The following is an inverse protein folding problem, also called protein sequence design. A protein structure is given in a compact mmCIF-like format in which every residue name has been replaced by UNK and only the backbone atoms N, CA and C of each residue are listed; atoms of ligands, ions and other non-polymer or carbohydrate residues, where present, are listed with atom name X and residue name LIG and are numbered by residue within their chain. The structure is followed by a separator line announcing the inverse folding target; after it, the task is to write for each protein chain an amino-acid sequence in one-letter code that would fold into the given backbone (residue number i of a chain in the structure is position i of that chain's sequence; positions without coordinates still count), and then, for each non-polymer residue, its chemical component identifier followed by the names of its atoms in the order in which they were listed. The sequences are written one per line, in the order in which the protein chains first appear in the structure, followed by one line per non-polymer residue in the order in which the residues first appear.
data_IF_302968128775
#
_entry.id   IF_302968128775
#
_cell.length_a   1.000
_cell.length_b   1.000
_cell.length_c   1.000
_cell.angle_alpha   90.00
_cell.angle_beta   90.00
_cell.angle_gamma   90.00
#
_symmetry.space_group_name_H-M   'P 1'
#
loop_
_entity.id
_entity.type
_entity.pdbx_description
1 polymer ?
#
# COMPACT_ATOMS: atom_id res chain seq x y z
N UNK A 1 12.78 -13.52 -6.85
CA UNK A 1 14.40 -13.53 -5.85
C UNK A 1 13.67 -12.79 -5.00
N UNK A 2 14.70 -12.95 -4.27
CA UNK A 2 14.81 -11.77 -2.74
C UNK A 2 15.56 -10.60 -3.23
N UNK A 3 15.97 -10.19 -4.02
CA UNK A 3 16.76 -8.62 -4.67
C UNK A 3 15.55 -8.16 -5.14
N UNK A 4 14.42 -8.52 -5.98
CA UNK A 4 13.36 -8.21 -6.65
C UNK A 4 12.46 -8.08 -5.79
N UNK A 5 11.92 -8.61 -4.63
CA UNK A 5 11.09 -8.06 -3.53
C UNK A 5 11.63 -6.74 -2.64
N UNK A 6 12.81 -6.58 -2.56
CA UNK A 6 13.37 -5.73 -1.93
C UNK A 6 13.39 -4.54 -2.81
N UNK A 7 13.56 -4.65 -3.76
CA UNK A 7 13.46 -3.50 -5.26
C UNK A 7 12.01 -3.03 -5.34
N UNK A 8 11.04 -3.65 -5.13
CA UNK A 8 9.91 -3.81 -5.51
C UNK A 8 9.01 -2.79 -4.01
N UNK A 9 9.86 -2.56 -3.40
CA UNK A 9 9.48 -1.17 -1.56
C UNK A 9 8.74 -1.95 -1.33
N UNK A 10 8.24 -3.15 -0.99
CA UNK A 10 6.55 -3.21 -0.82
C UNK A 10 6.25 -2.53 0.74
N UNK A 11 5.59 -2.76 1.23
CA UNK A 11 4.51 -1.65 2.69
C UNK A 11 5.07 -2.93 3.81
N UNK A 12 5.76 -2.06 4.92
CA UNK A 12 6.65 -2.98 5.85
C UNK A 12 5.26 -3.59 6.67
N UNK A 13 5.20 -4.88 6.32
CA UNK A 13 4.15 -5.85 6.69
C UNK A 13 4.52 -7.19 6.96
N UNK A 14 3.80 -7.89 7.92
CA UNK A 14 4.51 -9.05 8.27
C UNK A 14 4.10 -10.08 6.73
N UNK A 15 3.06 -9.83 5.86
CA UNK A 15 3.04 -10.72 4.66
C UNK A 15 3.95 -10.61 3.59
N UNK A 16 4.54 -8.78 3.87
CA UNK A 16 5.78 -9.09 2.71
C UNK A 16 7.02 -8.82 3.08
N UNK A 17 7.45 -9.25 4.58
CA UNK A 17 8.89 -9.20 5.61
C UNK A 17 9.01 -11.02 5.35
N UNK A 18 8.14 -11.18 5.99
CA UNK A 18 7.98 -12.55 6.63
C UNK A 18 8.86 -13.81 5.75
N UNK A 19 8.26 -13.66 4.18
CA UNK A 19 9.17 -14.68 2.62
C UNK A 19 10.97 -13.95 2.89
N UNK A 20 10.84 -13.37 3.06
CA UNK A 20 12.38 -12.46 2.87
C UNK A 20 13.39 -12.78 4.09
N UNK A 21 12.95 -13.05 5.44
CA UNK A 21 13.31 -13.74 6.70
C UNK A 21 13.42 -15.26 6.41
N UNK A 22 12.54 -15.59 5.95
CA UNK A 22 12.79 -17.55 5.42
C UNK A 22 13.75 -17.82 4.56
N UNK A 23 13.61 -16.96 3.30
CA UNK A 23 14.27 -16.86 2.44
C UNK A 23 15.81 -16.78 2.58
N UNK A 24 16.05 -15.92 4.01
CA UNK A 24 17.62 -15.86 4.48
C UNK A 24 17.64 -16.54 5.09
N UNK A 25 17.60 -17.26 5.83
CA UNK A 25 16.97 -18.62 7.21
C UNK A 25 17.38 -19.45 6.19
N UNK A 26 17.02 -19.78 4.96
CA UNK A 26 17.05 -21.39 4.51
C UNK A 26 18.17 -21.22 3.16
N UNK A 27 18.40 -19.54 3.00
CA UNK A 27 19.93 -19.74 2.40
C UNK A 27 20.96 -20.45 3.41
N UNK A 28 20.91 -19.34 4.54
CA UNK A 28 21.93 -20.02 5.46
C UNK A 28 21.89 -21.18 5.78
N UNK A 29 21.41 -22.18 5.68
CA UNK A 29 21.37 -23.82 5.97
C UNK A 29 21.80 -24.95 4.86
N UNK A 30 21.84 -23.63 3.90
CA UNK A 30 22.17 -24.67 2.53
C UNK A 30 23.67 -24.32 2.32
N UNK A 31 24.30 -23.92 3.03
CA UNK A 31 25.72 -22.78 2.46
C UNK A 31 27.15 -23.13 3.49
N UNK A 32 27.76 -24.02 2.93
CA UNK A 32 29.32 -23.75 4.59
C UNK A 32 30.35 -22.69 3.95
N UNK A 33 29.77 -21.55 2.91
CA UNK A 33 30.94 -21.37 2.36
C UNK A 33 31.12 -20.17 3.64
N UNK A 34 32.44 -19.95 4.13
CA UNK A 34 32.55 -18.86 5.24
C UNK A 34 31.93 -17.41 4.11
N UNK A 35 32.26 -16.84 3.14
CA UNK A 35 32.28 -15.85 2.56
C UNK A 35 30.58 -15.36 1.90
N UNK A 36 29.67 -16.85 1.37
CA UNK A 36 28.47 -16.47 1.33
C UNK A 36 27.64 -16.02 2.82
N UNK A 37 28.13 -17.12 3.61
CA UNK A 37 27.87 -16.84 5.34
C UNK A 37 27.96 -15.03 5.62
N UNK A 38 29.04 -14.15 5.97
CA UNK A 38 29.13 -13.83 6.03
C UNK A 38 28.25 -12.80 5.45
N UNK A 39 27.96 -12.68 3.98
CA UNK A 39 27.23 -11.92 3.11
C UNK A 39 25.47 -12.01 3.62
N UNK A 40 25.77 -13.22 3.68
CA UNK A 40 23.75 -13.87 4.45
C UNK A 40 23.66 -12.99 5.85
N UNK A 41 24.70 -12.79 6.72
CA UNK A 41 24.82 -12.08 7.73
C UNK A 41 24.81 -10.50 7.95
N UNK A 42 25.02 -10.24 6.99
CA UNK A 42 25.09 -8.65 6.47
C UNK A 42 23.70 -8.68 6.18
N UNK A 43 22.86 -8.97 5.49
CA UNK A 43 21.67 -9.23 4.79
C UNK A 43 20.71 -9.50 5.83
N UNK A 44 20.92 -10.71 7.08
CA UNK A 44 20.04 -10.62 8.26
C UNK A 44 20.27 -9.13 9.08
N UNK A 45 21.24 -8.59 8.80
CA UNK A 45 21.30 -7.41 9.72
C UNK A 45 20.75 -6.64 8.90
N UNK A 46 20.45 -6.14 7.81
CA UNK A 46 19.84 -5.42 6.87
C UNK A 46 18.09 -5.59 7.70
N UNK A 47 17.44 -6.83 7.46
CA UNK A 47 16.58 -7.00 7.46
C UNK A 47 15.88 -7.21 9.36
N UNK A 48 16.79 -7.35 9.89
CA UNK A 48 16.71 -6.44 11.57
C UNK A 48 16.35 -4.64 11.49
N UNK A 49 17.08 -3.97 10.95
CA UNK A 49 17.50 -3.13 10.72
C UNK A 49 15.85 -2.62 10.14
N UNK A 50 14.99 -2.89 9.03
CA UNK A 50 14.02 -2.53 8.60
C UNK A 50 12.74 -3.09 9.46
N UNK A 51 12.69 -4.06 9.98
CA UNK A 51 11.88 -4.21 11.02
C UNK A 51 12.40 -3.25 11.79
N UNK A 52 12.89 -3.30 12.51
CA UNK A 52 13.19 -1.93 13.58
C UNK A 52 12.76 -0.53 13.20
N UNK A 53 12.98 0.06 11.51
CA UNK A 53 12.60 0.75 10.76
C UNK A 53 11.23 0.61 10.86
N UNK A 54 10.50 -0.20 11.00
CA UNK A 54 8.86 -0.65 10.85
C UNK A 54 8.42 -0.37 11.95
N UNK A 55 8.89 -0.66 13.07
CA UNK A 55 8.42 0.24 14.49
C UNK A 55 8.03 1.27 14.75
N UNK A 56 9.66 2.06 14.19
CA UNK A 56 9.21 3.74 14.16
C UNK A 56 8.32 3.86 13.33
N UNK A 57 7.82 3.23 12.19
CA UNK A 57 7.14 3.87 11.06
C UNK A 57 5.73 3.43 11.37
N UNK A 58 5.41 2.58 12.46
CA UNK A 58 4.39 1.83 12.92
C UNK A 58 3.53 3.51 14.41
N UNK A 59 4.63 4.26 14.79
CA UNK A 59 4.41 4.76 15.65
C UNK A 59 4.70 6.06 14.96
N UNK A 60 5.48 6.32 14.27
CA UNK A 60 5.40 8.02 13.28
C UNK A 60 4.07 8.24 12.78
N UNK A 61 3.40 6.73 12.38
CA UNK A 61 2.16 6.79 10.99
C UNK A 61 1.35 7.22 11.53
N UNK A 62 1.15 7.78 13.25
CA UNK A 62 -0.41 7.60 13.79
C UNK A 62 -0.33 8.89 13.87
N UNK A 63 0.81 9.61 14.14
CA UNK A 63 0.67 11.15 14.86
C UNK A 63 1.52 11.55 13.90
N UNK A 64 1.42 13.30 13.42
CA UNK A 64 2.41 14.12 13.30
C UNK A 64 2.86 14.42 14.59
N UNK A 65 2.60 14.30 15.58
CA UNK A 65 3.56 15.02 16.80
C UNK A 65 4.76 14.18 16.93
N UNK A 66 5.87 14.50 17.46
CA UNK A 66 7.01 13.83 17.80
C UNK A 66 6.84 14.14 19.74
N UNK A 67 6.02 13.16 20.10
CA UNK A 67 6.14 12.45 21.73
C UNK A 67 6.99 12.06 21.95
N UNK A 68 7.33 10.87 23.48
CA UNK A 68 8.10 10.20 24.07
C UNK A 68 7.78 8.85 23.28
N UNK A 69 7.29 8.14 22.69
CA UNK A 69 6.96 6.92 22.12
C UNK A 69 7.50 7.41 20.62
N UNK A 70 7.75 8.24 20.15
CA UNK A 70 8.38 8.55 19.30
C UNK A 70 9.90 8.36 19.00
N UNK A 71 10.43 9.37 20.00
CA UNK A 71 11.59 9.60 20.36
C UNK A 71 12.33 7.98 21.30
N UNK A 72 11.62 7.12 21.58
CA UNK A 72 12.20 5.70 21.70
C UNK A 72 12.45 5.02 20.86
N UNK A 73 11.64 5.11 19.93
CA UNK A 73 11.93 4.49 18.47
C UNK A 73 13.35 4.84 18.01
N UNK A 74 12.86 6.19 17.80
CA UNK A 74 14.04 6.99 17.26
C UNK A 74 15.29 6.17 17.66
N UNK A 75 15.54 6.70 18.90
CA UNK A 75 16.69 6.22 19.71
C UNK A 75 16.87 4.44 19.27
N UNK A 76 15.71 3.73 19.19
CA UNK A 76 16.56 2.17 19.01
C UNK A 76 16.39 1.70 17.87
N UNK A 77 15.80 3.11 16.86
CA UNK A 77 16.49 2.41 15.37
C UNK A 77 17.51 2.67 14.91
N UNK A 78 18.15 4.27 15.25
CA UNK A 78 19.33 5.11 15.33
C UNK A 78 20.43 4.19 16.23
N UNK A 79 20.30 3.48 17.04
CA UNK A 79 21.28 2.26 18.06
C UNK A 79 21.82 1.60 17.35
N UNK A 80 20.71 0.68 16.92
CA UNK A 80 20.14 -0.51 15.61
C UNK A 80 21.69 0.29 14.47
N UNK A 81 21.10 1.12 14.18
CA UNK A 81 22.48 1.81 13.11
C UNK A 81 23.36 2.01 12.78
N UNK A 82 23.47 2.40 13.99
CA UNK A 82 24.86 2.73 14.65
C UNK A 82 25.85 1.79 14.98
N UNK A 83 25.21 0.38 15.46
CA UNK A 83 25.59 -0.57 15.65
C UNK A 83 26.19 -1.48 14.49
N UNK A 84 25.42 -1.35 13.75
CA UNK A 84 25.91 -1.82 12.32
C UNK A 84 26.38 -1.29 11.51
N UNK A 85 26.65 -0.04 11.11
CA UNK A 85 27.21 1.07 10.38
C UNK A 85 28.21 0.49 9.65
N UNK A 86 29.53 -0.37 10.17
CA UNK A 86 30.44 -1.03 9.55
C UNK A 86 30.23 -2.57 8.48
N UNK A 87 28.99 -2.56 8.82
CA UNK A 87 28.46 -3.76 7.48
C UNK A 87 28.10 -3.14 6.42
N UNK A 88 28.08 -1.87 6.04
CA UNK A 88 27.81 -1.17 4.78
C UNK A 88 26.08 -1.51 4.54
N UNK A 89 25.46 -1.53 5.25
CA UNK A 89 24.16 -2.02 4.41
C UNK A 89 23.30 -1.38 4.92
N UNK A 90 23.45 -0.28 5.95
CA UNK A 90 22.92 1.25 6.12
C UNK A 90 23.36 2.27 6.07
N UNK A 91 22.80 3.40 5.39
CA UNK A 91 23.81 4.69 5.67
C UNK A 91 23.14 5.28 6.55
N UNK A 92 23.78 4.97 7.73
CA UNK A 92 23.32 5.79 9.22
C UNK A 92 23.61 7.04 9.03
N UNK A 93 24.81 7.77 8.80
CA UNK A 93 24.88 9.55 8.71
C UNK A 93 23.34 10.37 7.85
N UNK A 94 22.66 9.43 7.23
CA UNK A 94 22.18 9.94 6.24
C UNK A 94 20.65 9.60 6.86
N UNK A 95 20.26 8.92 7.38
CA UNK A 95 19.37 8.80 8.37
C UNK A 95 19.08 9.63 9.67
N UNK A 96 20.31 10.09 10.31
CA UNK A 96 20.88 10.45 11.44
C UNK A 96 20.11 12.52 11.32
N UNK A 97 20.91 12.52 9.65
CA UNK A 97 20.87 13.75 9.20
C UNK A 97 19.01 13.94 9.05
N UNK A 98 18.64 13.09 8.96
CA UNK A 98 16.66 12.99 8.45
C UNK A 98 16.01 13.53 9.92
N UNK A 99 16.61 12.41 10.40
CA UNK A 99 15.75 12.05 11.81
C UNK A 99 16.38 13.14 13.03
N UNK A 100 17.41 13.04 12.92
CA UNK A 100 18.22 13.44 14.46
C UNK A 100 18.23 15.25 14.46
N UNK A 101 18.25 15.63 13.39
CA UNK A 101 18.47 17.26 13.16
C UNK A 101 17.61 18.15 13.59
N UNK A 102 16.72 18.39 12.56
CA UNK A 102 15.89 19.37 12.72
C UNK A 102 14.50 18.84 13.90
N UNK A 103 13.73 18.19 13.93
CA UNK A 103 12.96 18.09 14.72
C UNK A 103 13.12 17.86 16.28
N UNK A 104 14.44 17.01 16.72
CA UNK A 104 14.34 16.78 18.02
C UNK A 104 14.76 18.39 18.73
N UNK A 105 15.93 18.95 17.71
CA UNK A 105 15.89 20.37 18.41
C UNK A 105 14.55 21.10 18.49
N UNK A 106 13.53 21.10 17.78
CA UNK A 106 12.62 21.62 17.46
C UNK A 106 11.48 21.37 19.23
N UNK A 107 11.58 20.26 19.10
CA UNK A 107 10.75 19.44 20.27
C UNK A 107 11.50 19.49 21.62
N UNK A 108 12.60 20.24 22.14
CA UNK A 108 13.31 20.53 23.33
C UNK A 108 14.09 19.12 23.32
N UNK A 109 14.23 18.28 22.77
CA UNK A 109 15.33 16.82 22.91
C UNK A 109 17.00 16.48 22.14
N UNK A 110 17.49 18.01 22.28
CA UNK A 110 18.84 18.44 21.83
C UNK A 110 19.95 17.17 22.22
N UNK A 111 19.45 16.10 23.16
CA UNK A 111 20.64 14.90 23.51
C UNK A 111 20.24 13.65 22.35
N UNK A 112 19.66 13.95 21.59
CA UNK A 112 19.47 13.20 20.06
C UNK A 112 20.25 13.89 18.64
N UNK A 113 20.61 15.19 18.95
CA UNK A 113 21.02 15.85 17.85
C UNK A 113 22.43 15.45 17.39
N UNK A 114 23.18 15.02 16.14
CA UNK A 114 24.31 14.92 16.05
C UNK A 114 24.90 16.12 16.35
N UNK A 115 24.96 17.26 16.87
CA UNK A 115 25.46 17.84 17.20
C UNK A 115 25.30 18.49 18.71
N UNK A 116 24.92 17.67 19.63
CA UNK A 116 24.95 17.41 20.79
C UNK A 116 25.94 17.49 21.56
N UNK A 117 26.84 18.85 22.21
CA UNK A 117 28.07 19.08 22.96
C UNK A 117 28.11 18.45 24.34
N UNK A 118 27.52 18.38 25.16
CA UNK A 118 27.48 17.74 26.53
C UNK A 118 28.19 16.47 26.31
N UNK A 119 27.87 15.37 25.10
CA UNK A 119 28.19 13.75 24.63
C UNK A 119 28.05 13.43 23.33
N UNK A 120 28.35 12.29 23.22
CA UNK A 120 28.01 11.74 22.12
C UNK A 120 26.17 11.85 21.90
N UNK A 121 25.62 11.28 20.97
CA UNK A 121 24.22 11.41 20.70
C UNK A 121 23.50 10.59 21.59
N UNK A 122 22.06 10.59 22.30
CA UNK A 122 21.81 9.09 23.37
C UNK A 122 21.76 7.98 22.50
N UNK A 123 21.56 7.93 21.22
CA UNK A 123 21.27 6.89 20.26
C UNK A 123 23.01 5.89 19.87
N UNK A 124 24.22 6.85 19.88
CA UNK A 124 25.54 6.40 20.02
C UNK A 124 26.03 5.48 20.79
N UNK A 125 25.50 4.52 21.44
CA UNK A 125 25.44 3.64 22.56
C UNK A 125 26.44 2.09 21.72
N UNK A 126 27.23 1.60 22.60
CA UNK A 126 27.75 0.42 22.30
C UNK A 126 28.65 -0.20 21.29
N UNK A 127 29.48 -1.01 21.40
CA UNK A 127 30.02 -1.57 20.27
C UNK A 127 29.29 -2.19 19.24
N UNK A 128 30.03 -2.41 18.27
CA UNK A 128 29.91 -3.00 16.88
C UNK A 128 28.78 -4.39 17.17
N UNK A 129 27.90 -4.69 16.34
CA UNK A 129 27.09 -6.08 16.66
C UNK A 129 27.75 -7.22 16.13
N UNK A 130 28.24 -7.95 16.90
CA UNK A 130 28.82 -9.17 16.60
C UNK A 130 27.95 -10.20 15.66
N UNK A 131 28.17 -11.08 14.96
CA UNK A 131 27.47 -12.09 14.04
C UNK A 131 26.65 -12.68 14.70
N UNK A 132 26.52 -13.43 16.06
CA UNK A 132 26.00 -13.99 17.01
C UNK A 132 24.55 -13.22 17.76
N UNK A 133 24.93 -11.66 17.93
CA UNK A 133 23.88 -10.98 18.04
C UNK A 133 23.18 -10.31 16.87
N UNK A 134 23.86 -10.40 15.37
CA UNK A 134 22.78 -9.63 14.34
C UNK A 134 21.96 -11.48 14.17
N UNK A 135 22.18 -12.53 14.41
CA UNK A 135 21.11 -13.66 14.11
C UNK A 135 20.44 -13.75 15.06
N UNK A 136 20.59 -12.96 16.27
CA UNK A 136 19.51 -13.45 17.42
C UNK A 136 18.48 -12.25 17.44
N UNK A 137 19.27 -10.95 17.15
CA UNK A 137 18.28 -10.01 16.39
C UNK A 137 17.54 -10.21 15.57
N UNK A 138 17.86 -11.02 14.21
CA UNK A 138 17.16 -10.85 13.09
C UNK A 138 15.98 -12.36 13.47
N UNK A 139 16.22 -13.40 14.52
CA UNK A 139 15.45 -14.11 14.75
C UNK A 139 14.01 -13.65 16.02
N UNK A 140 14.78 -12.41 16.73
CA UNK A 140 14.06 -12.29 17.45
C UNK A 140 12.71 -11.50 16.51
N UNK A 141 13.26 -10.79 15.40
CA UNK A 141 12.79 -9.76 14.51
C UNK A 141 11.66 -10.77 13.67
N UNK A 142 11.96 -11.78 13.51
CA UNK A 142 11.10 -12.91 12.73
C UNK A 142 9.88 -13.08 13.79
N UNK A 143 9.88 -13.55 14.98
CA UNK A 143 9.61 -14.38 15.91
C UNK A 143 8.28 -12.95 16.09
N UNK A 144 8.75 -11.77 16.29
CA UNK A 144 7.82 -10.82 16.39
C UNK A 144 6.69 -10.10 15.32
N UNK A 145 7.46 -10.51 13.98
CA UNK A 145 6.74 -10.32 12.40
C UNK A 145 5.23 -11.81 12.68
N UNK A 146 5.94 -13.00 12.92
CA UNK A 146 5.22 -13.69 13.03
C UNK A 146 3.78 -13.81 14.09
N UNK A 147 4.33 -13.05 15.37
CA UNK A 147 3.31 -12.91 16.61
C UNK A 147 2.39 -11.30 15.92
N UNK A 148 3.15 -10.73 15.38
CA UNK A 148 1.98 -9.52 14.72
C UNK A 148 0.95 -10.03 14.14
N UNK A 149 1.05 -11.33 13.28
CA UNK A 149 0.05 -11.52 12.33
C UNK A 149 -0.49 -10.24 11.16
N UNK A 150 -0.76 -10.70 10.20
CA UNK A 150 -1.15 -9.86 9.11
C UNK A 150 -2.80 -10.10 9.02
N UNK A 151 -3.50 -8.81 8.92
CA UNK A 151 -4.79 -9.53 8.75
C UNK A 151 -5.42 -9.58 7.00
N UNK A 152 -4.43 -9.31 5.85
CA UNK A 152 -4.05 -9.55 4.57
C UNK A 152 -5.08 -10.85 4.14
N UNK A 153 -5.93 -10.92 3.72
CA UNK A 153 -6.58 -12.24 3.00
C UNK A 153 -6.49 -11.96 1.83
N UNK A 154 -6.27 -13.39 1.39
CA UNK A 154 -5.96 -13.40 -0.50
C UNK A 154 -7.03 -14.11 -1.23
N UNK A 155 -7.27 -13.52 -2.19
CA UNK A 155 -8.32 -13.70 -2.95
C UNK A 155 -8.13 -14.41 -4.24
N UNK A 156 -8.89 -15.11 -5.04
CA UNK A 156 -8.62 -15.70 -5.98
C UNK A 156 -8.66 -14.37 -7.32
N UNK A 157 -8.21 -14.13 -8.47
CA UNK A 157 -8.86 -13.68 -9.71
C UNK A 157 -9.36 -13.95 -10.66
N UNK A 158 -10.38 -14.86 -10.43
CA UNK A 158 -11.26 -15.52 -10.85
C UNK A 158 -12.74 -14.38 -10.57
N UNK A 159 -13.23 -13.62 -11.57
CA UNK A 159 -14.25 -12.38 -11.02
C UNK A 159 -15.26 -12.78 -11.64
N UNK A 160 -16.46 -12.85 -10.99
CA UNK A 160 -17.55 -12.78 -11.42
C UNK A 160 -18.45 -11.43 -10.90
N UNK A 161 -19.61 -10.94 -11.60
CA UNK A 161 -20.51 -9.76 -11.56
C UNK A 161 -21.13 -9.86 -10.06
N UNK A 162 -21.15 -8.67 -9.35
CA UNK A 162 -22.18 -8.66 -8.27
C UNK A 162 -23.30 -7.49 -8.44
N UNK A 163 -24.14 -8.25 -8.35
CA UNK A 163 -25.23 -7.02 -8.20
C UNK A 163 -26.34 -7.26 -7.17
N UNK A 164 -26.25 -6.25 -6.28
CA UNK A 164 -26.75 -5.96 -4.93
C UNK A 164 -27.59 -4.83 -5.00
N UNK A 165 -28.87 -4.87 -4.83
CA UNK A 165 -30.00 -3.59 -4.48
C UNK A 165 -29.32 -2.53 -3.21
N UNK A 166 -30.31 -1.06 -3.32
CA UNK A 166 -29.61 -0.05 -3.06
C UNK A 166 -29.43 0.64 -3.65
N UNK A 167 -28.99 2.03 -3.34
CA UNK A 167 -28.96 3.45 -4.03
C UNK A 167 -27.91 3.64 -4.65
N UNK A 168 -27.67 4.16 -5.78
CA UNK A 168 -26.46 4.80 -6.86
C UNK A 168 -26.07 5.90 -6.32
N UNK A 169 -24.90 6.17 -6.19
CA UNK A 169 -24.63 7.26 -5.50
C UNK A 169 -23.80 8.28 -6.67
N UNK A 170 -23.82 7.67 -7.86
CA UNK A 170 -23.49 8.13 -8.89
C UNK A 170 -22.01 7.61 -9.14
N UNK A 171 -21.65 7.60 -10.09
CA UNK A 171 -20.46 7.66 -11.01
C UNK A 171 -19.17 8.39 -10.17
N UNK A 172 -18.06 8.26 -10.03
CA UNK A 172 -16.59 8.89 -9.39
C UNK A 172 -16.59 10.02 -10.00
N UNK A 173 -16.27 11.37 -9.27
CA UNK A 173 -16.20 12.58 -9.72
C UNK A 173 -14.95 12.90 -8.95
N UNK A 174 -14.28 14.06 -9.31
CA UNK A 174 -13.29 14.81 -9.05
C UNK A 174 -14.01 15.75 -8.55
N UNK A 175 -13.58 16.99 -7.46
CA UNK A 175 -14.65 17.64 -6.85
C UNK A 175 -14.77 19.18 -7.57
N UNK A 176 -16.22 19.37 -8.00
CA UNK A 176 -16.73 20.90 -8.72
C UNK A 176 -16.79 20.21 -10.00
N UNK A 177 -16.57 18.50 -10.73
CA UNK A 177 -17.18 18.96 -11.68
C UNK A 177 -18.68 18.19 -12.16
N UNK A 178 -19.28 18.88 -13.31
CA UNK A 178 -20.81 18.55 -13.23
C UNK A 178 -20.99 17.05 -13.29
N UNK A 179 -22.21 16.69 -13.05
CA UNK A 179 -22.14 14.66 -13.28
C UNK A 179 -22.52 14.56 -14.58
N UNK A 180 -21.45 14.28 -15.16
CA UNK A 180 -21.53 13.32 -16.63
C UNK A 180 -21.68 12.19 -16.36
N UNK A 181 -22.08 11.56 -17.58
CA UNK A 181 -22.41 10.15 -17.04
C UNK A 181 -21.05 9.03 -16.66
N UNK A 182 -19.37 10.12 -17.41
CA UNK A 182 -19.16 9.11 -17.16
C UNK A 182 -17.78 9.39 -16.05
N UNK A 183 -17.46 8.37 -15.16
CA UNK A 183 -16.40 8.71 -14.23
C UNK A 183 -15.15 9.28 -13.99
N UNK A 184 -14.83 10.46 -13.39
CA UNK A 184 -13.26 10.91 -13.56
C UNK A 184 -12.78 10.01 -12.03
N UNK A 185 -11.24 9.90 -12.32
CA UNK A 185 -10.83 9.79 -11.12
C UNK A 185 -9.10 9.87 -10.88
N UNK A 186 -8.71 10.72 -10.30
CA UNK A 186 -6.65 10.87 -10.50
C UNK A 186 -6.45 10.08 -9.40
N UNK A 187 -5.56 9.79 -10.52
CA UNK A 187 -4.25 8.70 -9.78
C UNK A 187 -2.92 9.16 -9.92
N UNK A 188 -2.00 8.10 -8.60
CA UNK A 188 -0.55 8.79 -8.42
C UNK A 188 0.35 7.59 -8.61
N UNK A 189 1.43 7.50 -9.00
CA UNK A 189 2.19 6.48 -9.13
C UNK A 189 1.66 4.88 -10.25
N UNK A 190 0.31 5.30 -10.70
CA UNK A 190 0.02 4.30 -11.69
C UNK A 190 -1.32 3.79 -10.76
N UNK A 191 -1.79 2.28 -11.74
CA UNK A 191 -2.97 2.15 -11.16
C UNK A 191 -2.63 0.46 -12.30
N UNK A 192 -2.53 -0.58 -11.26
CA UNK A 192 -3.30 -2.01 -11.69
C UNK A 192 -4.92 -2.39 -11.93
N UNK A 193 -5.56 -2.41 -12.88
CA UNK A 193 -7.25 -2.74 -12.78
C UNK A 193 -7.11 -3.86 -13.49
N UNK A 194 -8.23 -4.40 -14.06
CA UNK A 194 -9.04 -5.40 -14.87
C UNK A 194 -10.27 -4.50 -15.39
N UNK A 195 -10.24 -4.58 -16.99
CA UNK A 195 -11.01 -5.03 -17.67
C UNK A 195 -11.78 -6.72 -17.83
N UNK A 196 -12.80 -6.30 -17.43
CA UNK A 196 -14.07 -7.73 -17.45
C UNK A 196 -15.04 -7.91 -18.26
N UNK A 197 -15.33 -7.83 -19.41
CA UNK A 197 -16.39 -7.52 -20.81
C UNK A 197 -16.63 -8.89 -20.88
N UNK A 198 -18.30 -9.20 -20.55
CA UNK A 198 -19.30 -10.69 -20.98
C UNK A 198 -19.23 -11.16 -22.06
N UNK A 199 -18.32 -10.37 -23.41
CA UNK A 199 -18.38 -11.30 -24.67
C UNK A 199 -17.05 -9.92 -25.17
N UNK A 200 -17.45 -10.25 -26.67
CA UNK A 200 -16.59 -9.05 -27.32
C UNK A 200 -16.95 -7.35 -27.10
N UNK A 201 -16.32 -6.47 -26.92
CA UNK A 201 -15.98 -5.18 -26.44
C UNK A 201 -14.98 -4.51 -26.89
N UNK A 202 -15.09 -3.33 -27.21
CA UNK A 202 -14.33 -2.25 -27.26
C UNK A 202 -14.16 -1.37 -26.35
N UNK A 203 -13.34 -1.65 -24.95
CA UNK A 203 -12.97 -0.80 -24.40
C UNK A 203 -12.66 0.71 -24.45
N UNK A 204 -13.62 1.81 -23.89
CA UNK A 204 -13.39 2.96 -24.25
C UNK A 204 -13.02 3.89 -22.37
N UNK A 205 -11.79 4.55 -22.70
CA UNK A 205 -11.20 5.39 -21.56
C UNK A 205 -10.95 6.57 -22.51
N UNK A 206 -10.91 7.35 -21.43
CA UNK A 206 -10.69 8.85 -22.02
C UNK A 206 -8.47 8.92 -20.76
N UNK A 207 -7.52 9.32 -21.30
CA UNK A 207 -6.69 9.66 -20.27
C UNK A 207 -6.24 11.27 -20.65
N UNK A 208 -5.74 11.41 -18.98
CA UNK A 208 -5.38 13.40 -18.99
C UNK A 208 -3.81 13.03 -18.26
N UNK A 209 -2.63 12.92 -18.87
CA UNK A 209 -1.78 12.64 -17.76
C UNK A 209 -1.48 14.19 -17.16
N UNK A 210 -1.16 13.85 -15.76
CA UNK A 210 -0.64 15.12 -14.74
C UNK A 210 0.27 16.09 -15.39
N UNK A 211 1.21 15.25 -15.42
CA UNK A 211 3.02 16.26 -15.64
C UNK A 211 3.86 15.39 -16.88
N UNK A 212 4.04 14.34 -16.25
CA UNK A 212 4.65 12.95 -17.22
C UNK A 212 4.11 12.32 -17.87
N UNK A 213 5.26 11.60 -18.79
CA UNK A 213 4.41 10.97 -19.61
C UNK A 213 3.63 9.98 -18.81
N UNK A 214 2.72 8.90 -19.71
CA UNK A 214 2.22 7.54 -18.61
C UNK A 214 1.57 7.04 -19.89
N UNK A 215 2.52 5.30 -19.40
CA UNK A 215 2.01 4.08 -20.38
C UNK A 215 0.98 3.54 -19.94
N UNK A 216 -0.05 3.41 -20.87
CA UNK A 216 -1.23 2.18 -20.81
C UNK A 216 -0.79 0.98 -21.49
N UNK A 217 -1.08 -0.48 -20.72
CA UNK A 217 -0.46 -1.47 -21.08
C UNK A 217 -1.78 -2.42 -20.54
N UNK A 218 -2.32 -3.29 -21.86
CA UNK A 218 -3.70 -4.09 -21.52
C UNK A 218 -3.06 -5.34 -21.77
N UNK A 219 -3.64 -6.70 -21.03
CA UNK A 219 -2.35 -7.82 -21.21
C UNK A 219 -4.00 -8.68 -21.20
N UNK A 220 -3.93 -9.67 -22.14
CA UNK A 220 -4.98 -11.11 -22.01
C UNK A 220 -3.68 -11.80 -21.64
N UNK A 221 -3.96 -12.44 -20.31
CA UNK A 221 -2.91 -13.50 -19.80
C UNK A 221 -1.62 -12.32 -19.55
N UNK A 222 -0.58 -13.26 -20.46
CA UNK A 222 0.75 -12.55 -19.83
C UNK A 222 1.24 -11.60 -21.71
N UNK A 223 0.17 -11.75 -22.62
CA UNK A 223 0.46 -10.70 -23.49
C UNK A 223 -0.13 -9.92 -23.90
N UNK A 224 0.76 -8.74 -23.85
CA UNK A 224 0.55 -7.15 -24.29
C UNK A 224 -0.38 -7.44 -25.59
N UNK A 225 -1.82 -6.86 -25.65
CA UNK A 225 -2.53 -6.64 -26.73
C UNK A 225 -3.02 -5.24 -27.06
N UNK A 226 -2.39 -4.50 -26.10
CA UNK A 226 -2.05 -2.80 -26.19
C UNK A 226 -1.02 -2.30 -25.20
N UNK A 227 -0.50 -1.25 -26.12
CA UNK A 227 0.25 -0.42 -25.11
C UNK A 227 0.36 0.55 -25.68
N UNK A 228 0.37 1.74 -25.23
CA UNK A 228 -0.03 2.93 -25.20
C UNK A 228 0.87 4.12 -24.76
N UNK A 229 1.75 5.11 -25.04
CA UNK A 229 2.30 6.26 -23.86
C UNK A 229 1.43 7.63 -24.95
N UNK A 230 1.38 8.22 -23.39
CA UNK A 230 0.38 9.38 -23.63
C UNK A 230 1.26 10.69 -23.18
N UNK A 231 1.48 11.96 -23.36
CA UNK A 231 2.10 13.11 -22.89
C UNK A 231 0.97 13.98 -22.64
N UNK A 232 1.64 14.50 -21.61
CA UNK A 232 1.05 15.61 -20.97
C UNK A 232 0.19 16.55 -22.17
N UNK A 233 -1.30 17.03 -21.68
CA UNK A 233 -1.88 17.90 -22.51
C UNK A 233 -3.31 18.48 -22.11
N UNK A 234 -3.42 19.46 -22.65
CA UNK A 234 -4.43 20.28 -21.64
C UNK A 234 -6.09 19.45 -22.14
N UNK A 235 -5.91 18.50 -22.84
CA UNK A 235 -7.41 17.32 -23.35
C UNK A 235 -7.22 16.06 -22.63
N UNK A 236 -8.16 15.36 -22.68
CA UNK A 236 -8.05 14.38 -22.63
C UNK A 236 -7.85 13.43 -23.57
N UNK A 237 -6.75 12.47 -23.90
CA UNK A 237 -6.76 11.29 -24.92
C UNK A 237 -7.50 9.98 -24.88
N UNK A 238 -8.51 9.82 -25.76
CA UNK A 238 -9.20 9.10 -26.03
C UNK A 238 -8.52 7.61 -26.32
N UNK A 239 -8.73 6.47 -25.76
CA UNK A 239 -8.20 5.26 -25.40
C UNK A 239 -9.51 4.24 -25.94
N UNK A 240 -9.17 3.34 -26.75
CA UNK A 240 -10.20 2.75 -27.90
C UNK A 240 -9.32 1.14 -27.60
N UNK A 241 -9.34 -0.13 -26.87
CA UNK A 241 -8.84 -1.12 -26.93
C UNK A 241 -10.58 -2.04 -27.03
N UNK A 242 -9.54 -2.82 -27.88
CA UNK A 242 -10.31 -4.49 -28.87
C UNK A 242 -9.96 -5.48 -27.68
N UNK A 243 -11.54 -5.90 -27.13
CA UNK A 243 -11.74 -7.02 -26.25
C UNK A 243 -12.13 -8.12 -27.06
N UNK A 244 -11.20 -9.59 -27.27
CA UNK A 244 -11.97 -9.81 -28.70
C UNK A 244 -13.22 -11.00 -27.94
N UNK A 245 -13.07 -11.48 -26.68
CA UNK A 245 -14.00 -12.12 -25.98
C UNK A 245 -14.34 -11.85 -24.46
N UNK A 246 -15.15 -12.37 -23.84
CA UNK A 246 -15.34 -12.69 -22.12
C UNK A 246 -13.87 -13.21 -21.79
N UNK A 247 -13.05 -12.29 -21.41
CA UNK A 247 -12.25 -12.66 -20.27
C UNK A 247 -11.31 -11.32 -18.53
N UNK A 248 -10.30 -11.97 -18.21
CA UNK A 248 -10.31 -10.51 -17.13
C UNK A 248 -8.75 -10.21 -17.98
N UNK A 249 -8.66 -9.10 -18.79
CA UNK A 249 -7.72 -8.42 -19.16
C UNK A 249 -6.92 -7.53 -18.01
N UNK A 250 -5.67 -7.83 -17.52
CA UNK A 250 -4.83 -6.73 -16.85
C UNK A 250 -4.64 -5.47 -17.55
N UNK A 251 -4.81 -4.43 -16.54
CA UNK A 251 -4.67 -3.44 -17.13
C UNK A 251 -3.79 -2.66 -16.06
N UNK A 252 -2.46 -2.35 -16.71
CA UNK A 252 -1.34 -1.58 -15.98
C UNK A 252 -1.09 0.34 -16.95
N UNK A 253 -1.50 0.73 -15.71
CA UNK A 253 -1.27 2.39 -15.69
C UNK A 253 0.34 2.74 -14.96
N UNK A 254 1.31 3.08 -15.53
CA UNK A 254 2.40 3.80 -15.06
C UNK A 254 2.68 5.26 -14.88
N UNK A 255 2.55 6.29 -13.76
CA UNK A 255 2.88 7.25 -13.62
C UNK A 255 1.27 8.26 -13.13
N UNK A 256 1.23 9.66 -13.23
CA UNK A 256 0.45 9.81 -12.63
C UNK A 256 -0.85 10.68 -13.93
N UNK A 257 -1.64 10.12 -13.48
CA UNK A 257 -2.93 10.86 -14.39
C UNK A 257 -4.23 11.40 -13.85
N UNK A 258 -5.15 11.27 -14.71
CA UNK A 258 -6.64 11.72 -14.59
C UNK A 258 -7.34 10.82 -15.76
N UNK A 259 -8.22 9.46 -15.22
CA UNK A 259 -8.69 8.68 -15.84
C UNK A 259 -10.32 8.75 -15.99
N UNK A 260 -11.14 9.24 -17.06
CA UNK A 260 -12.36 8.85 -17.46
C UNK A 260 -12.55 7.40 -17.67
N UNK A 261 -13.52 7.09 -17.38
CA UNK A 261 -14.28 5.78 -17.42
C UNK A 261 -16.03 5.96 -17.95
N UNK A 262 -16.47 5.47 -18.61
CA UNK A 262 -17.63 5.15 -19.28
C UNK A 262 -18.57 4.20 -18.19
N UNK A 263 -19.61 4.75 -18.06
CA UNK A 263 -20.58 3.24 -17.61
C UNK A 263 -20.45 2.37 -17.68
N UNK A 264 -20.31 1.72 -19.31
CA UNK A 264 -20.47 0.45 -20.15
C UNK A 264 -19.27 -0.31 -20.22
N UNK A 265 -18.29 0.71 -19.17
CA UNK A 265 -16.75 -0.02 -19.73
C UNK A 265 -16.24 -0.48 -18.03
N UNK A 266 -16.29 -1.92 -18.17
CA UNK A 266 -16.42 -2.55 -16.97
C UNK A 266 -15.15 -2.89 -16.42
N UNK A 267 -14.76 -1.81 -16.03
CA UNK A 267 -13.02 -1.52 -15.46
C UNK A 267 -13.17 -1.57 -13.84
N UNK A 268 -12.41 -2.41 -13.49
CA UNK A 268 -11.81 -2.52 -12.15
C UNK A 268 -10.61 -2.10 -11.48
N UNK A 269 -10.22 -1.55 -10.67
CA UNK A 269 -9.32 -1.84 -9.88
C UNK A 269 -8.78 -2.26 -8.40
N UNK A 270 -7.16 -2.33 -8.44
CA UNK A 270 -7.03 -3.12 -7.32
C UNK A 270 -6.39 -2.09 -6.52
N UNK A 271 -6.83 -2.37 -5.02
CA UNK A 271 -6.23 -1.75 -3.69
C UNK A 271 -5.60 -2.57 -2.75
N UNK A 272 -4.99 -3.67 -3.04
CA UNK A 272 -4.31 -4.25 -2.13
C UNK A 272 -3.20 -4.31 -1.65
N UNK A 273 -2.59 -4.81 -0.43
CA UNK A 273 -1.05 -4.47 -0.35
C UNK A 273 0.01 -4.16 -0.72
N UNK A 274 -0.42 -5.48 -2.07
CA UNK A 274 1.16 -5.43 -3.15
C UNK A 274 0.83 -4.16 -3.93
N UNK A 275 -0.35 -3.95 -3.96
CA UNK A 275 -0.69 -2.48 -5.30
C UNK A 275 -1.76 -1.54 -4.51
N UNK A 276 -1.04 -0.68 -3.43
CA UNK A 276 -2.32 0.01 -2.92
C UNK A 276 -2.98 0.91 -4.36
N UNK A 277 -4.04 1.33 -3.72
CA UNK A 277 -3.82 2.25 -4.93
C UNK A 277 -4.31 3.82 -4.43
N UNK A 278 -3.38 5.08 -5.22
CA UNK A 278 -3.10 5.95 -5.05
C UNK A 278 -3.91 6.67 -5.42
N UNK A 279 -5.25 7.70 -4.72
CA UNK A 279 -6.34 8.14 -4.77
C UNK A 279 -5.72 9.53 -5.02
N UNK A 280 -6.45 10.63 -5.64
CA UNK A 280 -6.25 12.30 -5.04
C UNK A 280 -7.77 13.15 -5.73
N UNK A 281 -8.29 12.77 -4.52
CA UNK A 281 -9.54 13.88 -4.54
C UNK A 281 -10.74 13.29 -5.73
N UNK A 282 -11.08 11.70 -5.36
CA UNK A 282 -12.21 10.98 -6.40
C UNK A 282 -13.04 10.30 -5.56
N UNK A 283 -14.11 10.29 -6.52
CA UNK A 283 -15.11 9.11 -5.48
C UNK A 283 -16.58 9.60 -5.94
N UNK A 284 -17.62 8.52 -5.77
CA UNK A 284 -17.33 7.35 -5.08
C UNK A 284 -17.06 6.29 -6.13
N UNK A 285 -16.10 5.29 -5.14
CA UNK A 285 -15.49 3.83 -5.78
C UNK A 285 -16.04 3.19 -4.68
N UNK A 286 -16.90 2.06 -5.30
CA UNK A 286 -17.86 0.65 -5.33
C UNK A 286 -16.65 -0.05 -5.27
N UNK A 287 -17.25 -0.67 -3.50
CA UNK A 287 -16.55 -2.23 -3.49
C UNK A 287 -17.28 -3.03 -2.36
N UNK A 288 -17.43 -4.55 -2.83
CA UNK A 288 -18.44 -5.27 -2.13
C UNK A 288 -17.69 -5.86 -0.83
N UNK A 289 -18.40 -5.85 0.38
CA UNK A 289 -18.11 -6.15 1.27
C UNK A 289 -19.01 -7.59 1.60
N UNK A 290 -18.38 -8.91 1.94
CA UNK A 290 -18.67 -10.17 1.98
C UNK A 290 -19.79 -10.57 3.16
N UNK A 291 -20.83 -11.35 2.83
CA UNK A 291 -22.17 -11.77 3.61
C UNK A 291 -20.89 -12.52 4.61
N UNK A 292 -21.24 -12.00 6.05
CA UNK A 292 -20.53 -13.03 7.42
C UNK A 292 -19.85 -11.51 7.73
N UNK A 293 -19.20 -10.61 6.68
CA UNK A 293 -17.65 -10.00 7.71
C UNK A 293 -18.54 -9.40 8.48
N UNK A 294 -17.75 -9.08 9.78
CA UNK A 294 -17.67 -8.68 11.03
C UNK A 294 -17.03 -7.39 11.25
N UNK A 295 -16.03 -7.19 10.48
CA UNK A 295 -14.82 -5.97 10.83
C UNK A 295 -14.57 -5.67 9.39
N UNK A 296 -14.72 -4.58 8.79
CA UNK A 296 -13.72 -4.31 7.56
C UNK A 296 -12.19 -3.84 8.27
N UNK A 297 -11.03 -4.24 7.18
CA UNK A 297 -9.60 -3.79 7.73
C UNK A 297 -9.04 -3.54 7.09
N UNK A 298 -9.13 -2.00 7.09
CA UNK A 298 -8.33 -0.68 6.14
C UNK A 298 -6.97 -0.46 6.09
N UNK A 299 -5.90 0.27 5.00
CA UNK A 299 -5.52 1.16 5.65
C UNK A 299 -5.26 2.51 4.41
N UNK A 300 -5.05 3.54 5.32
CA UNK A 300 -5.50 4.87 4.25
C UNK A 300 -4.38 5.52 4.86
N UNK A 301 -3.93 6.57 4.39
CA UNK A 301 -3.08 7.82 4.28
C UNK A 301 -3.19 9.03 3.24
N UNK A 302 -3.93 9.89 3.33
CA UNK A 302 -3.92 10.76 4.68
C UNK A 302 -5.69 10.60 5.22
N UNK A 303 -6.27 10.18 3.96
CA UNK A 303 -7.90 10.01 4.22
C UNK A 303 -8.78 9.01 3.54
N UNK A 304 -9.18 7.97 4.01
CA UNK A 304 -10.46 7.66 3.73
C UNK A 304 -11.64 7.66 4.53
N UNK A 305 -12.47 8.42 3.10
CA UNK A 305 -14.43 8.47 3.45
C UNK A 305 -14.92 7.60 3.19
N UNK A 306 -15.43 6.88 3.93
CA UNK A 306 -16.90 5.58 3.61
C UNK A 306 -18.16 5.83 3.58
N UNK A 307 -19.16 5.19 2.93
CA UNK A 307 -20.75 5.55 2.89
C UNK A 307 -20.87 3.87 3.64
N UNK A 308 -20.98 3.92 4.37
CA UNK A 308 -21.66 2.70 5.21
C UNK A 308 -22.80 2.61 4.82
N UNK A 309 -23.77 1.38 4.01
CA UNK A 309 -25.24 1.21 4.39
C UNK A 309 -25.32 1.38 5.43
N UNK A 310 -27.00 2.28 5.68
CA UNK A 310 -27.63 2.29 6.90
C UNK A 310 -26.94 3.34 7.84
N UNK A 311 -25.69 3.85 8.09
CA UNK A 311 -25.01 4.63 9.04
C UNK A 311 -24.68 6.07 8.19
N UNK A 312 -24.70 5.94 7.16
CA UNK A 312 -23.84 6.85 6.49
C UNK A 312 -22.35 7.46 6.40
N UNK A 313 -21.98 8.46 6.21
CA UNK A 313 -20.53 8.55 5.79
C UNK A 313 -19.40 8.29 7.26
N UNK A 314 -18.26 7.80 7.48
CA UNK A 314 -16.99 7.37 8.07
C UNK A 314 -16.12 8.11 7.86
N UNK A 315 -15.21 9.07 8.37
CA UNK A 315 -13.87 9.62 7.98
C UNK A 315 -12.47 8.62 8.61
N UNK A 316 -12.10 8.04 7.98
CA UNK A 316 -10.89 7.33 8.23
C UNK A 316 -9.07 8.24 8.39
N UNK A 317 -8.63 8.20 9.22
CA UNK A 317 -7.36 8.18 9.28
C UNK A 317 -5.85 7.92 9.71
N UNK A 318 -5.21 8.46 9.83
CA UNK A 318 -3.96 7.25 10.51
C UNK A 318 -3.94 7.44 11.48
N UNK A 319 -4.44 8.27 12.37
CA UNK A 319 -4.43 8.32 13.58
C UNK A 319 -5.43 7.19 14.42
N UNK A 320 -6.60 6.84 13.38
CA UNK A 320 -7.72 5.79 13.77
C UNK A 320 -6.73 4.36 13.42
N UNK A 321 -5.67 3.99 13.19
CA UNK A 321 -5.19 2.83 13.12
C UNK A 321 -5.16 2.33 14.71
N UNK A 322 -5.15 0.85 14.72
CA UNK A 322 -4.97 0.13 16.25
C UNK A 322 -3.04 0.56 16.23
N UNK A 323 -3.33 0.10 17.93
CA UNK A 323 -1.56 0.27 18.27
C UNK A 323 -0.96 -0.35 18.02
N UNK A 324 0.13 -0.35 17.22
CA UNK A 324 1.38 -0.65 16.93
C UNK A 324 1.03 -1.63 15.62
N UNK A 325 0.11 -1.14 14.91
CA UNK A 325 -0.31 -2.22 13.70
C UNK A 325 -0.67 -0.57 12.74
N UNK A 326 -0.60 -1.23 11.67
CA UNK A 326 -0.54 -0.20 10.17
C UNK A 326 -1.79 -0.17 9.11
N UNK A 327 -2.80 -0.35 10.28
CA UNK A 327 -4.48 -0.67 9.48
C UNK A 327 -5.62 -0.30 10.72
N UNK A 328 -6.34 -0.07 10.10
CA UNK A 328 -7.90 0.47 11.54
C UNK A 328 -9.01 -1.02 10.96
N UNK A 329 -9.27 -0.95 11.60
CA UNK A 329 -10.78 -2.05 11.98
C UNK A 329 -11.82 -0.90 12.08
N UNK A 330 -12.76 -1.17 11.22
CA UNK A 330 -14.08 -0.25 11.20
C UNK A 330 -15.04 -1.93 11.62
N UNK A 331 -15.88 -1.69 12.27
CA UNK A 331 -16.99 -2.89 12.57
C UNK A 331 -17.83 -3.01 11.62
N UNK A 332 -18.51 -3.66 10.81
CA UNK A 332 -19.23 -3.91 9.77
C UNK A 332 -20.89 -3.90 10.65
N UNK A 333 -21.70 -2.89 10.58
CA UNK A 333 -23.04 -3.03 11.22
C UNK A 333 -24.02 -4.16 10.77
N UNK A 334 -25.00 -4.67 11.39
CA UNK A 334 -25.78 -5.77 11.03
C UNK A 334 -26.35 -5.03 10.00
N UNK A 335 -26.28 -5.89 8.73
CA UNK A 335 -27.32 -5.93 7.41
C UNK A 335 -26.43 -4.86 6.61
N UNK A 336 -25.14 -4.98 6.68
CA UNK A 336 -23.94 -3.93 6.07
C UNK A 336 -23.03 -4.57 5.21
N UNK A 337 -23.00 -6.01 5.91
CA UNK A 337 -22.43 -7.21 4.98
C UNK A 337 -23.42 -7.46 3.87
N UNK A 338 -22.40 -8.30 2.80
CA UNK A 338 -23.16 -8.78 1.45
C UNK A 338 -23.82 -7.69 1.00
N UNK A 339 -23.15 -6.43 0.94
CA UNK A 339 -23.66 -5.05 0.49
C UNK A 339 -22.38 -4.31 -0.01
N UNK A 340 -22.70 -3.23 -1.17
CA UNK A 340 -22.04 -2.37 -1.79
C UNK A 340 -21.51 -1.31 -0.84
N UNK A 341 -20.16 -1.05 -0.09
CA UNK A 341 -19.72 0.43 0.28
C UNK A 341 -19.34 0.69 -0.92
N UNK A 342 -18.95 2.12 -0.15
CA UNK A 342 -18.54 3.34 -1.56
C UNK A 342 -17.82 4.33 -0.82
N UNK A 343 -16.63 4.83 -1.45
CA UNK A 343 -15.82 6.08 -1.17
C UNK A 343 -16.70 7.44 -1.15
N UNK A 344 -16.27 8.34 -0.43
CA UNK A 344 -16.46 9.65 -0.75
C UNK A 344 -15.47 10.74 -2.04
N UNK A 345 -15.79 11.69 -2.51
CA UNK A 345 -15.10 12.51 -2.54
C UNK A 345 -13.77 13.29 -2.03
N UNK A 346 -14.30 12.97 -0.86
CA UNK A 346 -13.38 13.42 0.24
C UNK A 346 -12.01 12.37 0.58
N UNK A 347 -12.18 11.48 -0.09
CA UNK A 347 -11.22 10.34 0.04
C UNK A 347 -9.81 11.04 -0.85
N UNK A 348 -8.86 10.72 -0.12
CA UNK A 348 -7.48 10.78 -0.65
C UNK A 348 -6.32 10.34 -0.13
N UNK A 349 -5.39 10.12 -1.18
CA UNK A 349 -4.15 9.02 -0.74
C UNK A 349 -3.85 7.52 -0.93
N UNK A 350 -3.11 7.13 -0.37
CA UNK A 350 -2.89 5.88 -0.54
C UNK A 350 -4.22 4.88 0.45
N UNK A 351 -5.15 4.05 -0.18
CA UNK A 351 -5.87 3.53 0.22
C UNK A 351 -5.73 1.45 0.06
N UNK A 352 -5.89 0.56 0.92
CA UNK A 352 -5.40 -0.80 0.58
C UNK A 352 -6.86 -1.36 1.95
N UNK A 353 -7.43 -1.95 1.01
CA UNK A 353 -8.26 -3.29 1.64
C UNK A 353 -7.25 -4.46 2.22
N UNK A 354 -7.74 -4.90 2.95
CA UNK A 354 -6.97 -5.95 3.78
C UNK A 354 -7.63 -7.72 3.87
N UNK A 355 -9.05 -7.28 4.04
CA UNK A 355 -9.74 -8.53 4.68
C UNK A 355 -11.30 -8.52 3.72
N UNK A 356 -10.88 -7.74 2.62
CA UNK A 356 -12.24 -7.77 1.38
C UNK A 356 -11.48 -7.78 -0.24
N UNK A 357 -12.24 -8.20 -0.51
CA UNK A 357 -11.61 -8.63 -2.44
C UNK A 357 -10.99 -6.64 -2.72
N UNK A 358 -9.46 -6.68 -2.75
CA UNK A 358 -9.14 -5.15 -2.70
C UNK A 358 -9.38 -4.42 -4.23
N UNK A 359 -10.92 -4.92 -4.30
CA UNK A 359 -11.29 -4.38 -5.97
C UNK A 359 -12.22 -3.14 -6.18
N UNK A 360 -11.88 -2.14 -6.45
CA UNK A 360 -12.70 -0.98 -6.55
C UNK A 360 -13.46 -1.10 -7.98
N UNK A 361 -14.41 -0.32 -8.10
CA UNK A 361 -15.33 -0.21 -9.05
C UNK A 361 -15.42 1.53 -9.27
N UNK A 362 -15.45 2.20 -10.94
CA UNK A 362 -15.94 3.90 -10.79
C UNK A 362 -16.98 3.29 -10.94
N UNK A 363 -17.99 2.66 -10.92
CA UNK A 363 -19.58 2.56 -11.37
C UNK A 363 -20.70 1.05 -10.08
N UNK A 364 -21.36 1.99 -9.72
CA UNK A 364 -22.43 0.75 -8.73
C UNK A 364 -22.29 -0.34 -9.68
N UNK A 365 -22.57 -0.01 -11.29
CA UNK A 365 -23.21 -1.45 -12.48
C UNK A 365 -22.03 -2.57 -12.67
N UNK A 366 -20.54 -1.98 -12.31
CA UNK A 366 -19.49 -2.76 -12.67
C UNK A 366 -18.29 -2.66 -11.62
N UNK A 367 -19.34 -3.76 -10.42
CA UNK A 367 -18.78 -4.01 -9.42
C UNK A 367 -18.17 -5.53 -9.45
N UNK A 368 -17.10 -6.36 -9.74
CA UNK A 368 -16.62 -7.69 -9.41
C UNK A 368 -16.23 -7.93 -8.12
N UNK A 369 -16.45 -9.41 -7.99
CA UNK A 369 -15.69 -10.41 -7.11
C UNK A 369 -14.85 -11.32 -7.07
N UNK A 370 -14.05 -11.71 -6.70
CA UNK A 370 -13.43 -13.37 -6.38
C UNK A 370 -14.71 -13.98 -6.61
N UNK A 371 -14.88 -14.97 -7.29
CA UNK A 371 -15.84 -16.31 -7.73
C UNK A 371 -16.13 -17.44 -5.86
N UNK A 372 -15.27 -17.41 -5.18
CA UNK A 372 -15.61 -18.07 -4.33
C UNK A 372 -16.65 -17.07 -3.19
N UNK A 373 -16.97 -15.90 -3.27
CA UNK A 373 -17.90 -15.09 -2.96
C UNK A 373 -18.98 -13.84 -3.32
N UNK A 374 -19.40 -14.85 -4.88
CA UNK A 374 -20.38 -14.71 -6.13
C UNK A 374 -21.18 -15.29 -4.97
#
# INVERSE_FOLDING_TARGET
GFYAKMEAAPPLRPATLLPMFEDLQAARTQTNDSAVQARLIDLMAYLAYVAEFRQFDLVRSRSADHGDEYYERVESLMNLAWRIRHRDVVHYYALARRLCNAAPLQDNRPEFSLTYKPGPPVWQQGEPLSDAEVIARFEQAMSNLQADGDPTVHFSRYLDPVRVGGDDAGPSQIHATPRDEAAVSRFRSGLLGYLVPAGALTARLEISPTSKPVTIQVFYRDDAIFEQEYRAADQFHPVEIELPRAFEYRVEISGDFTLRVPADTPLIFEASVVRPAWISYSGPHYFYVPKGTRELIVDADPRLSLVIPGQGRRDLHPADRVSGKSHIIVPVPDGADGQLWHTTTLTRGRITLLNTPPLLSFHRGTVFVPRELS
#
